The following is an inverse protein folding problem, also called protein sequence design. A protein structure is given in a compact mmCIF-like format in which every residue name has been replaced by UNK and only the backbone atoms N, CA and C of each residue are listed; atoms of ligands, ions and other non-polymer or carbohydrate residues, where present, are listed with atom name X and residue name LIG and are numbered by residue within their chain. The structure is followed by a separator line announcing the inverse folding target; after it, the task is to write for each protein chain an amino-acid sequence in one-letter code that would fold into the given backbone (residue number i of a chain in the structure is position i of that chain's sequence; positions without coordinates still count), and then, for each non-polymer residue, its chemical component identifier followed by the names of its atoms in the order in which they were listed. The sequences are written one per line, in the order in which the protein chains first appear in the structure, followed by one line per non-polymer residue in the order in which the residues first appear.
data_IF_689615944156
#
_entry.id   IF_689615944156
#
_cell.length_a   1.000
_cell.length_b   1.000
_cell.length_c   1.000
_cell.angle_alpha   90.00
_cell.angle_beta   90.00
_cell.angle_gamma   90.00
#
_symmetry.space_group_name_H-M   'P 1'
#
loop_
_entity.id
_entity.type
_entity.pdbx_description
1 polymer ?
#
# COMPACT_ATOMS: atom_id res chain seq x y z
N UNK A 1 -3.18 11.78 4.60
CA UNK A 1 -3.88 11.32 6.03
C UNK A 1 -5.18 12.45 6.25
N UNK A 2 -4.05 13.57 6.10
CA UNK A 2 -4.76 14.68 7.26
C UNK A 2 -5.79 15.05 6.33
N UNK A 3 -5.92 14.87 5.41
CA UNK A 3 -7.11 15.60 4.34
C UNK A 3 -8.33 14.47 3.77
N UNK A 4 -7.86 12.84 3.88
CA UNK A 4 -8.93 12.23 3.36
C UNK A 4 -9.94 11.28 4.40
N UNK A 5 -9.45 11.57 6.00
CA UNK A 5 -9.81 11.31 6.85
C UNK A 5 -11.14 11.99 7.42
N UNK A 6 -10.59 13.17 7.79
CA UNK A 6 -11.69 13.77 8.29
C UNK A 6 -12.58 14.69 6.84
N UNK A 7 -12.19 13.94 5.83
CA UNK A 7 -13.33 14.23 4.47
C UNK A 7 -14.52 13.18 4.52
N UNK A 8 -13.74 12.12 4.88
CA UNK A 8 -14.65 10.59 4.80
C UNK A 8 -16.00 10.60 6.32
N UNK A 9 -15.52 10.97 7.01
CA UNK A 9 -16.15 11.56 8.59
C UNK A 9 -17.18 12.58 8.22
N UNK A 10 -16.88 13.85 7.55
CA UNK A 10 -17.40 14.48 6.75
C UNK A 10 -18.86 13.80 6.33
N UNK A 11 -18.66 13.45 5.39
CA UNK A 11 -19.02 12.61 4.39
C UNK A 11 -20.57 11.15 5.17
N UNK A 12 -19.60 10.35 5.54
CA UNK A 12 -19.97 9.08 6.03
C UNK A 12 -19.98 8.94 7.81
N UNK A 13 -19.87 9.98 8.68
CA UNK A 13 -20.47 9.96 9.92
C UNK A 13 -19.57 9.00 10.63
N UNK A 14 -18.45 8.48 10.08
CA UNK A 14 -17.58 7.07 11.17
C UNK A 14 -16.00 7.28 10.41
N UNK A 15 -15.07 6.72 11.10
CA UNK A 15 -13.60 6.69 10.32
C UNK A 15 -13.48 5.77 9.50
N UNK A 16 -12.29 5.77 8.67
CA UNK A 16 -12.08 5.33 7.61
C UNK A 16 -11.70 4.01 7.65
N UNK A 17 -11.81 3.14 7.23
CA UNK A 17 -11.33 1.88 7.31
C UNK A 17 -9.88 1.40 6.54
N UNK A 18 -9.48 -0.06 6.46
CA UNK A 18 -8.40 0.12 6.02
C UNK A 18 -8.70 -0.18 4.46
N UNK A 19 -9.73 -0.33 3.93
CA UNK A 19 -9.99 -0.73 2.36
C UNK A 19 -10.76 0.56 1.93
N UNK A 20 -11.35 1.49 2.50
CA UNK A 20 -11.94 2.94 2.30
C UNK A 20 -10.23 3.52 1.58
N UNK A 21 -9.68 3.67 2.67
CA UNK A 21 -8.40 4.04 2.73
C UNK A 21 -7.58 3.93 1.61
N UNK A 22 -7.35 2.52 1.26
CA UNK A 22 -6.61 1.65 -0.36
C UNK A 22 -7.35 2.20 -1.45
N UNK A 23 -8.81 2.19 -1.38
CA UNK A 23 -9.76 2.59 -2.51
C UNK A 23 -9.20 3.88 -3.20
N UNK A 24 -9.15 4.90 -2.18
CA UNK A 24 -8.82 6.30 -2.33
C UNK A 24 -7.44 6.56 -2.67
N UNK A 25 -6.01 5.48 -2.30
CA UNK A 25 -4.95 5.42 -2.21
C UNK A 25 -5.18 5.01 -3.81
N UNK A 26 -5.71 4.06 -4.38
CA UNK A 26 -6.06 3.54 -5.99
C UNK A 26 -6.73 4.65 -6.40
N UNK A 27 -7.25 5.74 -6.87
CA UNK A 27 -7.68 6.51 -7.39
C UNK A 27 -6.80 7.59 -7.43
N UNK A 28 -5.90 8.01 -6.50
CA UNK A 28 -4.86 8.93 -6.26
C UNK A 28 -3.54 8.24 -7.28
N UNK A 29 -3.63 6.98 -7.48
CA UNK A 29 -2.01 5.79 -8.25
C UNK A 29 -2.66 6.24 -9.96
N UNK A 30 -4.39 5.98 -9.65
CA UNK A 30 -4.76 5.95 -11.35
C UNK A 30 -4.70 7.89 -11.74
N UNK A 31 -4.86 8.70 -11.05
CA UNK A 31 -5.25 10.00 -11.21
C UNK A 31 -4.05 10.59 -11.93
N UNK A 32 -3.01 10.13 -11.21
CA UNK A 32 -1.09 10.59 -11.16
C UNK A 32 -0.80 9.61 -12.88
N UNK A 33 -1.14 8.66 -12.43
CA UNK A 33 -0.50 7.86 -14.36
C UNK A 33 -1.69 8.69 -15.35
N UNK A 34 -2.69 8.93 -15.42
CA UNK A 34 -3.64 9.40 -16.00
C UNK A 34 -3.10 10.69 -17.23
N UNK A 35 -2.59 11.91 -15.58
CA UNK A 35 -2.07 12.92 -15.85
C UNK A 35 -0.66 12.80 -16.09
N UNK A 36 0.20 11.69 -16.14
CA UNK A 36 1.57 11.51 -17.27
C UNK A 36 1.50 11.26 -18.26
N UNK A 37 0.30 10.46 -18.70
CA UNK A 37 0.35 9.84 -20.45
C UNK A 37 -0.57 11.21 -20.76
N UNK A 38 -0.89 12.75 -20.22
CA UNK A 38 -1.90 13.52 -21.00
C UNK A 38 -3.68 12.91 -21.01
N UNK A 39 -3.82 12.12 -20.41
CA UNK A 39 -5.15 11.69 -20.86
C UNK A 39 -5.32 10.75 -21.95
N UNK A 40 -4.04 10.02 -22.22
CA UNK A 40 -3.91 9.02 -23.27
C UNK A 40 -4.01 7.70 -22.93
N UNK A 41 -5.50 7.36 -22.30
CA UNK A 41 -5.01 6.01 -22.02
C UNK A 41 -5.39 4.91 -22.85
N UNK A 42 -5.98 5.12 -24.13
CA UNK A 42 -6.11 4.07 -25.27
C UNK A 42 -4.34 3.80 -25.58
N UNK A 43 -3.62 4.53 -25.24
CA UNK A 43 -2.07 3.47 -25.48
C UNK A 43 -1.94 2.85 -23.79
N UNK A 44 -2.19 1.74 -23.74
CA UNK A 44 -2.39 1.20 -22.60
C UNK A 44 -0.58 0.81 -22.20
N UNK A 45 0.26 0.05 -23.28
CA UNK A 45 1.82 0.47 -23.10
C UNK A 45 2.17 1.45 -22.05
N UNK A 46 2.01 2.81 -22.45
CA UNK A 46 2.79 4.06 -21.85
C UNK A 46 1.76 4.08 -20.77
N UNK A 47 0.38 4.04 -20.51
CA UNK A 47 -0.10 3.79 -19.32
C UNK A 47 0.00 3.36 -18.30
N UNK A 48 0.24 1.47 -18.66
CA UNK A 48 0.79 0.69 -17.63
C UNK A 48 2.71 1.32 -17.08
N UNK A 49 3.07 1.68 -18.14
CA UNK A 49 4.50 2.13 -17.68
C UNK A 49 4.13 3.65 -16.40
N UNK A 50 3.05 4.64 -17.10
CA UNK A 50 3.05 5.64 -16.17
C UNK A 50 2.50 4.64 -14.93
N UNK A 51 1.57 3.89 -14.52
CA UNK A 51 1.57 3.38 -13.30
C UNK A 51 2.52 2.81 -12.63
N UNK A 52 3.17 1.70 -13.15
CA UNK A 52 4.52 1.23 -12.84
C UNK A 52 5.16 2.17 -12.12
N UNK A 53 5.59 3.55 -12.53
CA UNK A 53 6.49 4.77 -12.51
C UNK A 53 5.67 5.18 -11.40
N UNK A 54 4.34 5.19 -10.88
CA UNK A 54 4.42 6.27 -10.13
C UNK A 54 4.33 6.29 -8.78
N UNK A 55 5.56 7.22 -8.15
CA UNK A 55 5.33 7.76 -6.49
C UNK A 55 4.90 8.68 -6.40
N UNK A 56 4.28 8.72 -5.40
CA UNK A 56 2.93 9.43 -4.67
C UNK A 56 2.83 9.56 -3.30
N UNK A 57 2.99 10.71 -2.63
CA UNK A 57 2.60 10.51 -1.00
C UNK A 57 0.79 10.46 -1.08
N UNK A 58 0.66 10.08 -0.27
CA UNK A 58 -1.27 9.07 -0.30
C UNK A 58 -1.70 9.55 1.68
N UNK A 59 -2.76 9.09 1.26
CA UNK A 59 -3.66 8.77 2.78
C UNK A 59 -2.90 7.75 3.64
N UNK A 60 -2.31 6.66 2.93
CA UNK A 60 -1.46 5.72 3.26
C UNK A 60 -0.24 5.77 3.90
N UNK A 61 0.67 6.89 3.36
CA UNK A 61 1.82 7.39 3.04
C UNK A 61 2.65 7.54 1.78
N UNK A 62 4.03 7.42 1.66
CA UNK A 62 4.64 7.01 0.59
C UNK A 62 4.00 5.66 -0.42
N UNK A 63 4.10 5.72 -1.55
CA UNK A 63 3.98 4.51 -2.04
C UNK A 63 4.46 4.51 -3.30
N UNK A 64 5.07 3.17 -3.72
CA UNK A 64 5.74 3.07 -5.26
C UNK A 64 5.80 2.05 -5.37
N UNK A 65 5.80 1.31 -6.56
CA UNK A 65 6.50 -0.29 -7.13
C UNK A 65 7.36 -0.68 -7.80
N UNK A 66 7.33 -2.30 -7.28
CA UNK A 66 8.48 -2.69 -7.18
C UNK A 66 8.56 -3.03 -9.02
N UNK A 67 9.74 -4.18 -9.13
CA UNK A 67 9.36 -4.30 -10.67
C UNK A 67 8.72 -5.58 -11.02
N UNK A 68 7.51 -6.12 -9.88
CA UNK A 68 6.75 -7.12 -9.56
C UNK A 68 5.47 -6.39 -9.87
N UNK A 69 5.23 -5.27 -9.95
CA UNK A 69 4.17 -4.13 -9.70
C UNK A 69 3.34 -4.18 -8.43
N UNK A 70 4.14 -4.67 -7.42
CA UNK A 70 3.67 -4.85 -5.79
C UNK A 70 3.94 -3.69 -4.65
N UNK A 71 3.16 -2.96 -4.31
CA UNK A 71 3.41 -1.52 -3.35
C UNK A 71 4.92 -1.44 -2.58
N UNK A 72 5.09 -0.70 -2.89
CA UNK A 72 6.62 -0.36 -1.92
C UNK A 72 6.49 0.59 -1.22
N UNK A 73 6.24 0.59 0.31
CA UNK A 73 5.65 1.73 1.08
C UNK A 73 6.10 1.46 2.84
N UNK A 74 5.61 2.26 3.89
CA UNK A 74 5.94 2.13 4.98
C UNK A 74 4.80 1.22 5.92
N UNK A 75 5.54 0.71 6.79
CA UNK A 75 4.90 -0.02 7.55
C UNK A 75 5.24 0.58 8.75
N UNK A 76 3.43 0.41 9.34
CA UNK A 76 3.76 1.07 10.61
C UNK A 76 3.17 0.25 11.89
N UNK A 77 3.93 0.51 12.89
CA UNK A 77 3.43 0.12 13.96
C UNK A 77 2.37 0.96 15.28
N UNK A 78 1.69 0.54 15.33
CA UNK A 78 0.42 1.45 15.98
C UNK A 78 -0.29 1.27 17.46
N UNK A 79 0.27 2.29 17.87
CA UNK A 79 -0.60 1.66 19.81
C UNK A 79 -2.01 2.77 19.57
N UNK A 80 -2.86 1.91 19.88
CA UNK A 80 -4.36 2.68 20.70
C UNK A 80 -4.05 3.94 21.75
N UNK A 81 -4.32 4.44 21.66
CA UNK A 81 -4.27 5.62 22.36
C UNK A 81 -5.78 6.81 22.63
N UNK A 82 -5.50 7.62 23.28
CA UNK A 82 -6.84 8.00 23.39
C UNK A 82 -6.39 9.63 23.39
N UNK A 83 -6.93 10.07 22.22
CA UNK A 83 -7.03 11.86 21.97
C UNK A 83 -7.90 12.54 21.94
N UNK A 84 -8.44 13.62 22.46
CA UNK A 84 -9.96 14.50 22.50
C UNK A 84 -11.11 13.74 22.87
N UNK A 85 -10.80 12.59 23.44
CA UNK A 85 -11.88 12.16 23.70
C UNK A 85 -11.90 10.79 22.98
N UNK A 86 -11.78 10.57 21.76
CA UNK A 86 -11.62 9.52 21.04
C UNK A 86 -10.37 8.52 20.85
N UNK A 87 -10.74 7.13 20.87
CA UNK A 87 -9.35 6.21 20.52
C UNK A 87 -9.40 6.35 18.82
N UNK A 88 -7.86 6.75 19.10
CA UNK A 88 -7.31 6.84 17.88
C UNK A 88 -5.83 5.77 17.58
N UNK A 89 -5.60 5.32 16.75
CA UNK A 89 -4.52 4.56 15.98
C UNK A 89 -2.92 5.47 16.25
N UNK A 90 -2.19 5.87 17.27
CA UNK A 90 -0.98 6.82 17.15
C UNK A 90 -0.08 5.68 16.67
N UNK A 91 0.72 5.82 15.64
CA UNK A 91 2.10 5.72 14.96
C UNK A 91 3.13 5.82 16.58
N UNK A 92 3.63 4.66 16.55
CA UNK A 92 5.03 4.33 17.12
C UNK A 92 6.24 4.03 17.35
N UNK A 93 6.01 3.57 16.09
CA UNK A 93 7.72 2.79 15.32
C UNK A 93 6.94 3.26 13.46
N UNK A 94 7.85 3.69 12.54
CA UNK A 94 7.59 3.27 11.23
C UNK A 94 9.17 2.52 10.76
N UNK A 95 8.83 1.55 9.68
CA UNK A 95 9.35 0.52 8.87
C UNK A 95 9.72 1.63 7.67
N UNK A 96 10.34 2.60 7.02
CA UNK A 96 10.56 2.53 5.64
C UNK A 96 10.36 2.08 4.37
N UNK A 97 9.86 2.05 3.05
CA UNK A 97 10.01 1.33 1.96
C UNK A 97 10.36 0.23 2.29
N UNK A 98 9.21 -0.73 3.02
CA UNK A 98 9.29 -2.15 3.01
C UNK A 98 8.53 -2.91 1.36
N UNK A 99 9.23 -3.48 1.07
CA UNK A 99 8.84 -4.59 0.09
C UNK A 99 8.24 -5.84 0.11
N UNK A 100 7.47 -6.14 -0.58
CA UNK A 100 6.91 -7.57 -0.17
C UNK A 100 7.93 -8.88 0.32
N UNK A 101 9.19 -8.50 -0.51
CA UNK A 101 10.62 -9.47 -0.12
C UNK A 101 11.18 -9.05 1.04
N UNK A 102 11.02 -7.78 1.89
CA UNK A 102 11.47 -7.35 3.15
C UNK A 102 13.19 -7.64 2.86
N UNK A 103 13.43 -8.27 3.39
CA UNK A 103 15.09 -8.32 3.35
C UNK A 103 15.59 -9.33 2.40
N UNK A 104 14.58 -10.64 2.01
CA UNK A 104 15.01 -11.04 0.87
C UNK A 104 15.61 -10.79 -0.20
N UNK A 105 16.67 -11.47 -0.86
CA UNK A 105 16.56 -11.41 -2.25
C UNK A 105 15.37 -11.66 -3.43
N UNK A 106 14.76 -10.88 -4.10
CA UNK A 106 13.54 -11.35 -5.05
C UNK A 106 14.12 -12.56 -5.75
N UNK A 107 14.90 -12.43 -6.36
CA UNK A 107 16.16 -13.73 -7.44
C UNK A 107 15.89 -14.85 -6.66
N UNK A 108 16.35 -14.80 -5.71
CA UNK A 108 16.34 -16.45 -4.42
C UNK A 108 14.86 -16.45 -3.47
N UNK A 109 14.19 -15.26 -3.40
CA UNK A 109 13.17 -15.79 -3.17
C UNK A 109 11.92 -16.62 -4.05
N UNK A 110 11.73 -16.05 -5.50
CA UNK A 110 11.62 -16.47 -6.09
C UNK A 110 11.94 -17.88 -7.01
N UNK A 111 13.03 -18.37 -6.94
CA UNK A 111 13.42 -19.59 -7.06
C UNK A 111 12.99 -20.94 -6.27
N UNK A 112 12.16 -20.22 -4.76
CA UNK A 112 11.37 -21.24 -4.30
C UNK A 112 10.41 -21.94 -4.80
N UNK A 113 9.73 -22.74 -4.63
CA UNK A 113 8.54 -23.77 -4.64
C UNK A 113 7.57 -23.11 -4.24
N UNK A 114 6.34 -22.93 -5.33
CA UNK A 114 5.04 -22.43 -4.61
C UNK A 114 4.68 -22.47 -3.38
N UNK A 115 3.89 -22.30 -2.64
CA UNK A 115 3.46 -22.51 -1.49
C UNK A 115 2.18 -23.84 -1.65
N UNK A 116 2.39 -24.98 -0.99
CA UNK A 116 1.93 -25.80 -1.10
C UNK A 116 1.96 -26.90 0.05
N UNK A 117 1.15 -28.03 -0.28
CA UNK A 117 1.14 -28.88 1.22
C UNK A 117 2.55 -29.46 1.80
N UNK A 118 3.01 -29.15 0.63
CA UNK A 118 4.61 -29.96 1.09
C UNK A 118 5.78 -28.80 0.99
N UNK A 119 5.19 -27.49 1.05
CA UNK A 119 6.15 -26.58 0.96
C UNK A 119 5.90 -25.23 1.58
N UNK A 120 6.71 -24.36 2.57
CA UNK A 120 7.17 -24.85 3.19
C UNK A 120 7.43 -26.10 3.74
N UNK A 121 8.19 -27.10 4.25
CA UNK A 121 7.84 -28.23 5.42
C UNK A 121 7.65 -27.27 6.54
N UNK A 122 6.37 -28.18 6.69
CA UNK A 122 5.70 -27.78 8.33
C UNK A 122 6.35 -28.40 9.44
N UNK A 123 6.65 -27.65 10.02
CA UNK A 123 7.42 -27.56 11.78
C UNK A 123 6.32 -27.27 12.50
N UNK A 124 6.35 -28.38 13.59
CA UNK A 124 5.59 -28.55 14.74
C UNK A 124 4.34 -29.02 14.72
N UNK A 125 3.94 -29.67 13.60
CA UNK A 125 2.75 -30.70 13.65
C UNK A 125 2.65 -32.16 14.39
N UNK A 126 3.26 -32.03 15.25
CA UNK A 126 3.03 -33.15 16.66
C UNK A 126 1.71 -32.96 16.92
#
# INVERSE_FOLDING_TARGET
NQTFAPAFRKEFKYDPGFYAAATYVNGAVLEAAMKAVGGKIEDKSAFMAALRATNADTARGPVKFDDYGNVVGNVYVRKVTRKEGRLVNSVIKTYPDVSQFWTYDPKAFLANPVYSRDYPPAKNLE
#
